data_IF_256697344244
#
_entry.id   IF_256697344244
#
_cell.length_a   1.000
_cell.length_b   1.000
_cell.length_c   1.000
_cell.angle_alpha   90.00
_cell.angle_beta   90.00
_cell.angle_gamma   90.00
#
_symmetry.space_group_name_H-M   'P 1'
#
loop_
_entity.id
_entity.type
_entity.pdbx_description
1 polymer ?
#
# COMPACT_ATOMS: atom_id res chain seq x y z
N UNK A 1 -18.77 -7.22 -21.24
CA UNK A 1 -18.51 -5.93 -20.62
C UNK A 1 -20.28 -5.46 -20.12
N UNK A 2 -20.30 -5.49 -18.76
CA UNK A 2 -21.66 -4.91 -17.84
C UNK A 2 -21.40 -3.23 -18.04
N UNK A 3 -22.48 -3.32 -18.19
CA UNK A 3 -22.60 -1.46 -19.17
C UNK A 3 -23.30 -0.90 -18.15
N UNK A 4 -23.48 -1.46 -17.25
CA UNK A 4 -24.31 -0.74 -15.88
C UNK A 4 -23.25 -0.38 -14.58
N UNK A 5 -22.03 -0.78 -14.33
CA UNK A 5 -21.37 -0.28 -13.34
C UNK A 5 -21.00 0.85 -13.30
N UNK A 6 -21.09 1.64 -12.73
CA UNK A 6 -20.46 3.21 -12.47
C UNK A 6 -19.87 3.51 -11.14
N UNK A 7 -18.31 3.37 -11.31
CA UNK A 7 -17.65 3.54 -10.20
C UNK A 7 -17.63 4.42 -9.19
N UNK A 8 -18.06 5.69 -9.33
CA UNK A 8 -18.30 6.65 -8.81
C UNK A 8 -19.60 6.83 -7.91
N UNK A 9 -20.43 6.33 -8.89
CA UNK A 9 -21.70 5.98 -8.10
C UNK A 9 -21.71 4.84 -6.88
N UNK A 10 -21.03 3.92 -7.10
CA UNK A 10 -20.61 2.50 -5.94
C UNK A 10 -19.72 2.99 -4.90
N UNK A 11 -19.15 3.54 -5.26
CA UNK A 11 -17.62 4.35 -4.01
C UNK A 11 -18.45 5.00 -3.40
N UNK A 12 -19.41 5.90 -3.76
CA UNK A 12 -20.02 7.16 -2.88
C UNK A 12 -21.20 5.88 -2.22
N UNK A 13 -22.03 5.25 -2.79
CA UNK A 13 -22.91 4.69 -1.57
C UNK A 13 -22.24 3.75 -0.86
N UNK A 14 -21.24 3.31 -1.18
CA UNK A 14 -20.62 2.62 0.26
C UNK A 14 -19.39 3.42 1.34
N UNK A 15 -19.26 4.53 0.74
CA UNK A 15 -18.88 6.09 1.50
C UNK A 15 -19.92 6.39 2.46
N UNK A 16 -21.06 6.71 1.65
CA UNK A 16 -22.21 7.15 2.75
C UNK A 16 -22.63 6.17 3.70
N UNK A 17 -22.45 4.75 3.24
CA UNK A 17 -23.30 3.81 4.54
C UNK A 17 -21.52 4.05 5.63
N UNK A 18 -20.73 3.99 5.14
CA UNK A 18 -19.63 3.89 6.22
C UNK A 18 -19.64 5.63 6.91
N UNK A 19 -19.94 6.30 6.62
CA UNK A 19 -20.17 7.40 7.24
C UNK A 19 -21.66 7.69 8.15
N UNK A 20 -22.73 6.90 8.26
CA UNK A 20 -23.88 6.63 8.65
C UNK A 20 -23.49 5.57 9.46
N UNK A 21 -22.78 4.70 9.15
CA UNK A 21 -22.54 3.70 10.57
C UNK A 21 -22.04 4.26 11.55
N UNK A 22 -20.73 4.73 11.07
CA UNK A 22 -20.12 5.92 12.00
C UNK A 22 -20.55 6.87 12.82
N UNK A 23 -21.29 7.45 12.31
CA UNK A 23 -22.15 8.97 12.84
C UNK A 23 -23.26 8.51 13.32
N UNK A 24 -23.96 7.38 13.14
CA UNK A 24 -25.10 7.01 13.42
C UNK A 24 -25.60 5.63 14.05
N UNK A 25 -24.56 4.87 13.87
CA UNK A 25 -24.68 3.42 14.28
C UNK A 25 -24.76 3.31 15.81
N UNK A 26 -25.02 2.02 16.19
CA UNK A 26 -24.94 1.86 17.37
C UNK A 26 -24.04 1.16 18.29
N UNK A 27 -23.12 0.28 17.03
CA UNK A 27 -21.95 -0.46 17.51
C UNK A 27 -20.70 0.76 17.74
N UNK A 28 -19.62 0.26 18.87
CA UNK A 28 -18.78 0.64 19.04
C UNK A 28 -17.61 0.30 18.25
N UNK A 29 -17.74 -0.56 16.98
CA UNK A 29 -16.57 -0.24 16.10
C UNK A 29 -17.17 -0.50 14.75
N UNK A 30 -16.46 0.04 13.75
CA UNK A 30 -16.82 0.25 12.35
C UNK A 30 -15.36 -0.02 11.44
N UNK A 31 -15.40 -1.23 10.65
CA UNK A 31 -14.04 -1.61 9.87
C UNK A 31 -14.53 -1.71 8.66
N UNK A 32 -13.46 -0.84 7.88
CA UNK A 32 -13.51 -0.80 6.86
C UNK A 32 -12.29 -1.12 5.75
N UNK A 33 -12.46 -2.13 4.61
CA UNK A 33 -11.39 -3.15 3.65
C UNK A 33 -11.25 -1.32 3.22
N UNK A 34 -9.86 -1.63 2.77
CA UNK A 34 -9.54 -0.38 1.45
C UNK A 34 -8.42 -0.73 0.98
N UNK A 35 -8.62 -1.95 -0.22
CA UNK A 35 -7.65 -2.42 -1.16
C UNK A 35 -7.08 -0.87 -1.82
N UNK A 36 -5.65 -1.40 -2.79
CA UNK A 36 -4.68 -0.09 -3.07
C UNK A 36 -5.25 0.73 -3.68
N UNK A 37 -5.00 1.86 -3.50
CA UNK A 37 -5.58 2.89 -4.51
C UNK A 37 -7.34 3.42 -4.25
N UNK A 38 -8.28 2.69 -3.16
CA UNK A 38 -9.35 3.21 -2.90
C UNK A 38 -9.98 4.34 -2.53
N UNK A 39 -8.92 4.93 -2.32
CA UNK A 39 -9.27 6.13 -1.79
C UNK A 39 -9.26 6.79 0.29
N UNK A 40 -8.18 5.43 0.73
CA UNK A 40 -8.23 5.34 2.20
C UNK A 40 -8.31 6.55 2.80
N UNK A 41 -7.48 7.24 2.80
CA UNK A 41 -7.22 8.77 3.06
C UNK A 41 -8.15 10.17 2.70
N UNK A 42 -8.62 10.14 1.57
CA UNK A 42 -10.08 10.46 1.35
C UNK A 42 -11.00 10.02 2.37
N UNK A 43 -11.10 8.85 2.96
CA UNK A 43 -12.23 8.23 3.32
C UNK A 43 -11.84 9.03 4.74
N UNK A 44 -10.81 8.65 5.28
CA UNK A 44 -10.51 9.15 6.60
C UNK A 44 -10.27 10.42 7.09
N UNK A 45 -9.90 11.36 5.73
CA UNK A 45 -10.39 13.25 6.07
C UNK A 45 -12.07 13.27 5.82
N UNK A 46 -12.43 12.82 5.12
CA UNK A 46 -13.64 13.10 5.11
C UNK A 46 -14.57 12.62 6.75
N UNK A 47 -14.64 11.28 6.75
CA UNK A 47 -15.05 11.14 8.07
C UNK A 47 -14.99 11.93 9.69
N UNK A 48 -13.24 12.13 9.67
CA UNK A 48 -13.09 13.43 10.20
C UNK A 48 -13.98 14.90 10.38
N UNK A 49 -13.33 15.07 9.12
CA UNK A 49 -14.63 16.55 8.83
C UNK A 49 -16.09 16.34 9.23
N UNK A 50 -16.66 15.33 8.76
CA UNK A 50 -18.01 14.71 8.81
C UNK A 50 -18.55 14.82 10.79
N UNK A 51 -17.36 14.21 11.30
CA UNK A 51 -17.67 13.68 13.13
C UNK A 51 -17.46 15.39 13.49
N UNK A 52 -16.21 15.84 13.30
CA UNK A 52 -15.94 17.39 13.67
C UNK A 52 -17.37 18.78 13.60
N UNK A 53 -17.52 18.55 12.42
CA UNK A 53 -18.77 19.59 11.75
C UNK A 53 -20.06 19.09 12.42
N UNK A 54 -20.06 17.37 13.24
CA UNK A 54 -21.12 17.13 14.06
C UNK A 54 -21.43 17.57 15.45
N UNK A 55 -19.99 18.27 15.65
CA UNK A 55 -19.63 18.77 17.47
C UNK A 55 -19.27 17.33 17.71
N UNK A 56 -18.16 16.22 17.35
CA UNK A 56 -17.74 15.30 17.93
C UNK A 56 -16.51 15.62 17.77
N UNK A 57 -15.72 15.82 18.78
CA UNK A 57 -14.35 15.94 18.72
C UNK A 57 -13.84 14.34 18.36
N UNK A 58 -12.75 14.32 17.47
CA UNK A 58 -12.19 12.58 17.82
C UNK A 58 -10.50 12.83 17.90
N UNK A 59 -10.18 11.71 18.21
CA UNK A 59 -8.22 11.49 18.14
C UNK A 59 -8.55 10.37 16.82
N UNK A 60 -7.41 10.62 15.99
CA UNK A 60 -6.59 9.91 15.35
C UNK A 60 -5.57 9.46 15.45
N UNK A 61 -5.52 8.08 15.01
CA UNK A 61 -4.31 7.47 15.33
C UNK A 61 -3.99 6.35 14.07
N UNK A 62 -2.82 6.67 13.36
CA UNK A 62 -1.68 6.26 12.75
C UNK A 62 -0.57 5.54 13.16
N UNK A 63 0.11 4.77 11.60
CA UNK A 63 1.26 3.76 12.62
C UNK A 63 2.34 4.78 12.51
N UNK A 64 2.91 5.73 11.55
CA UNK A 64 4.03 6.27 11.49
C UNK A 64 4.08 8.18 11.46
N UNK A 65 5.03 8.59 11.72
CA UNK A 65 4.87 10.39 12.01
C UNK A 65 4.50 10.72 10.30
N UNK A 66 5.15 10.05 9.09
CA UNK A 66 4.61 10.69 7.95
C UNK A 66 3.42 10.35 7.33
N UNK A 67 2.78 9.52 7.87
CA UNK A 67 1.39 9.21 7.46
C UNK A 67 0.22 10.11 8.25
N UNK A 68 0.63 10.56 10.21
CA UNK A 68 0.27 12.00 11.33
C UNK A 68 0.36 13.01 9.89
N UNK A 69 1.25 13.38 9.82
CA UNK A 69 1.54 14.73 9.11
C UNK A 69 0.93 15.07 7.89
N UNK A 70 1.13 13.69 7.02
CA UNK A 70 0.10 13.59 5.61
C UNK A 70 -1.28 14.05 5.67
N UNK A 71 -1.99 13.55 6.44
CA UNK A 71 -3.28 13.49 7.53
C UNK A 71 -3.49 15.15 7.76
N UNK A 72 -2.62 15.29 8.25
CA UNK A 72 -2.72 17.02 8.95
C UNK A 72 -2.97 17.97 7.08
N UNK A 73 -1.81 17.77 6.89
CA UNK A 73 -1.72 18.56 5.56
C UNK A 73 -3.08 18.34 4.82
N UNK A 74 -3.90 17.14 4.79
CA UNK A 74 -4.94 17.31 3.70
C UNK A 74 -6.02 17.66 4.61
N UNK A 75 -6.26 17.74 6.13
CA UNK A 75 -7.00 18.28 6.89
C UNK A 75 -7.34 19.71 6.48
N UNK A 76 -6.30 20.46 7.08
CA UNK A 76 -5.68 21.46 6.46
C UNK A 76 -5.92 21.96 5.67
N UNK A 77 -5.27 21.48 4.26
CA UNK A 77 -5.94 21.78 2.91
C UNK A 77 -7.61 21.98 2.54
N UNK A 78 -8.29 20.35 3.13
CA UNK A 78 -9.47 20.50 3.01
C UNK A 78 -10.41 21.43 3.91
N UNK A 79 -10.13 21.63 4.81
CA UNK A 79 -10.92 22.90 6.09
C UNK A 79 -10.41 23.35 7.00
N UNK A 80 -9.24 24.56 6.44
CA UNK A 80 -8.50 25.52 6.28
C UNK A 80 -8.51 26.03 7.66
N UNK A 81 -10.17 26.64 8.29
CA UNK A 81 -11.04 27.03 9.37
C UNK A 81 -10.75 26.20 10.59
N UNK A 82 -10.46 24.26 10.40
CA UNK A 82 -10.60 23.73 11.61
C UNK A 82 -9.82 23.36 12.27
N UNK A 83 -9.32 23.41 13.77
CA UNK A 83 -8.48 23.89 14.45
C UNK A 83 -8.06 21.93 14.44
N UNK A 84 -6.82 21.80 14.48
CA UNK A 84 -6.65 20.46 14.07
C UNK A 84 -5.32 20.61 14.92
N UNK A 85 -5.28 19.52 16.08
CA UNK A 85 -4.18 19.27 16.87
C UNK A 85 -2.89 18.20 16.37
N UNK A 86 -1.74 18.53 16.15
CA UNK A 86 -0.79 17.48 16.03
C UNK A 86 0.09 17.07 17.56
N UNK A 87 -0.38 16.04 18.09
CA UNK A 87 0.67 15.44 19.23
C UNK A 87 1.70 14.95 18.77
N UNK A 88 2.78 14.64 19.37
CA UNK A 88 3.95 14.45 18.82
C UNK A 88 4.88 13.89 20.10
N UNK A 89 5.99 13.18 19.96
CA UNK A 89 7.13 13.15 20.65
C UNK A 89 7.86 14.30 21.48
N UNK A 90 9.16 13.96 21.97
CA UNK A 90 9.78 15.18 22.51
C UNK A 90 10.86 15.57 21.37
N UNK A 91 11.41 14.46 21.35
CA UNK A 91 12.36 14.53 20.09
C UNK A 91 12.49 15.82 19.23
N UNK A 92 14.18 16.06 18.87
CA UNK A 92 14.33 17.03 17.42
C UNK A 92 13.72 17.12 16.56
N UNK A 93 13.16 16.63 16.01
CA UNK A 93 13.25 16.82 14.78
C UNK A 93 11.17 15.75 14.54
N UNK A 94 10.09 15.93 15.14
CA UNK A 94 9.28 15.39 15.85
C UNK A 94 8.19 15.40 14.65
N UNK A 95 8.20 15.80 13.53
CA UNK A 95 6.90 16.46 12.65
C UNK A 95 7.80 16.89 11.38
N UNK A 96 6.74 16.65 10.38
CA UNK A 96 7.17 17.58 9.02
C UNK A 96 7.01 19.28 9.22
N UNK A 97 8.08 20.29 8.80
CA UNK A 97 8.49 21.66 9.13
C UNK A 97 7.31 22.15 8.38
N UNK A 98 6.91 21.43 6.95
CA UNK A 98 5.68 21.69 6.33
C UNK A 98 4.41 22.25 7.22
N UNK A 99 4.56 21.37 8.17
CA UNK A 99 3.35 21.81 9.20
C UNK A 99 3.45 23.01 10.08
N UNK A 100 4.65 23.73 10.27
CA UNK A 100 4.93 24.77 10.78
C UNK A 100 4.23 26.50 9.60
N UNK A 101 3.71 25.98 8.61
CA UNK A 101 3.08 27.38 8.04
C UNK A 101 1.42 27.06 8.09
N UNK A 102 1.14 26.02 8.98
CA UNK A 102 -0.53 25.63 9.20
C UNK A 102 -0.83 26.68 9.94
N UNK A 103 -1.69 27.83 10.33
CA UNK A 103 -2.02 28.56 11.28
C UNK A 103 -3.31 27.56 12.33
N UNK A 104 -4.05 26.96 11.38
CA UNK A 104 -4.88 26.45 11.93
C UNK A 104 -4.49 25.20 12.62
N UNK A 105 -3.05 24.66 12.47
CA UNK A 105 -2.55 23.26 13.56
C UNK A 105 -2.15 23.84 14.35
N UNK A 106 -2.37 23.16 16.08
CA UNK A 106 -1.62 23.42 16.95
C UNK A 106 -0.62 22.35 17.15
N UNK A 107 0.58 22.40 17.40
CA UNK A 107 1.50 21.07 17.57
C UNK A 107 1.88 21.07 19.03
N UNK A 108 2.00 19.76 20.23
CA UNK A 108 1.94 19.73 20.88
C UNK A 108 2.92 18.29 21.81
N UNK A 109 3.73 18.05 22.32
CA UNK A 109 4.13 17.03 23.02
C UNK A 109 3.22 16.37 24.06
N UNK A 110 2.17 17.45 24.52
CA UNK A 110 1.48 17.32 25.57
C UNK A 110 0.02 16.99 25.26
N UNK A 111 -0.54 16.09 25.36
CA UNK A 111 -2.19 15.94 25.45
C UNK A 111 -2.83 16.80 25.58
N UNK A 112 -2.74 17.54 26.98
CA UNK A 112 -3.72 18.69 27.81
C UNK A 112 -3.59 19.62 26.80
N UNK A 113 -2.82 20.10 25.90
CA UNK A 113 -2.49 21.23 25.33
C UNK A 113 -2.80 21.38 24.08
N UNK A 114 -4.01 20.30 24.04
CA UNK A 114 -4.25 19.86 22.50
C UNK A 114 -6.04 19.58 22.68
N UNK A 115 -6.24 19.92 24.52
CA UNK A 115 -8.03 19.74 24.66
C UNK A 115 -8.55 20.54 24.28
N UNK A 116 -9.84 20.24 23.82
CA UNK A 116 -10.78 20.61 23.40
C UNK A 116 -10.60 21.09 21.64
N UNK A 117 -9.92 20.79 20.74
CA UNK A 117 -9.59 20.60 19.85
C UNK A 117 -10.67 19.61 18.97
N UNK A 118 -11.25 19.61 17.87
CA UNK A 118 -12.09 18.96 16.96
C UNK A 118 -11.39 18.01 16.61
N UNK A 119 -9.71 17.75 16.22
CA UNK A 119 -9.58 16.73 15.65
C UNK A 119 -7.78 16.73 16.41
N UNK A 120 -8.12 15.88 17.04
CA UNK A 120 -6.11 15.38 17.09
C UNK A 120 -5.88 14.23 16.56
N UNK A 121 -4.59 14.12 16.21
CA UNK A 121 -3.98 13.38 15.46
C UNK A 121 -2.75 12.89 16.25
N UNK A 122 -2.13 11.74 16.02
CA UNK A 122 -0.58 11.18 16.64
C UNK A 122 -0.71 9.35 16.34
N UNK A 123 0.65 9.47 16.61
CA UNK A 123 1.14 7.68 16.11
C UNK A 123 0.21 6.88 17.23
N UNK A 124 0.35 5.64 17.05
CA UNK A 124 -0.27 4.75 18.03
C UNK A 124 0.38 4.44 19.08
N UNK A 125 2.05 4.93 19.09
CA UNK A 125 3.25 4.68 19.95
C UNK A 125 2.96 6.05 20.68
N UNK A 126 2.69 7.17 20.42
CA UNK A 126 2.53 8.21 20.56
C UNK A 126 1.05 8.38 21.66
N UNK A 127 0.23 7.61 21.35
CA UNK A 127 -1.06 7.65 22.12
C UNK A 127 -0.83 6.69 23.39
N UNK A 128 0.16 5.42 23.25
CA UNK A 128 -0.25 4.43 24.20
C UNK A 128 0.66 5.46 25.66
N UNK A 129 1.04 6.44 25.10
CA UNK A 129 1.85 7.28 27.02
C UNK A 129 0.94 8.52 27.29
N UNK A 130 -0.32 8.35 26.50
CA UNK A 130 -1.40 9.54 27.29
C UNK A 130 -2.15 8.69 28.03
N UNK A 131 -2.52 9.60 29.59
CA UNK A 131 -2.85 8.89 30.58
C UNK A 131 -3.31 10.26 31.46
N UNK A 132 -4.74 9.59 32.20
CA UNK A 132 -5.33 10.36 33.23
C UNK A 132 -6.05 11.20 32.09
N UNK A 133 -6.85 11.05 31.09
CA UNK A 133 -7.47 11.81 30.38
C UNK A 133 -8.85 11.03 29.84
N UNK A 134 -10.06 11.83 29.80
CA UNK A 134 -11.00 11.48 29.63
C UNK A 134 -11.32 11.01 28.30
N UNK A 135 -11.94 9.86 27.98
CA UNK A 135 -11.32 9.19 26.63
C UNK A 135 -12.61 9.70 25.66
N UNK A 136 -11.90 9.66 24.27
CA UNK A 136 -12.70 10.44 23.24
C UNK A 136 -13.74 9.73 22.79
N UNK A 137 -14.89 10.29 22.38
CA UNK A 137 -15.95 9.57 22.29
C UNK A 137 -15.73 8.84 20.60
N UNK A 138 -15.15 9.49 19.71
CA UNK A 138 -14.92 8.95 18.45
C UNK A 138 -13.00 8.65 18.32
N UNK A 139 -12.59 7.42 17.22
CA UNK A 139 -11.62 7.60 17.34
C UNK A 139 -11.48 7.15 15.65
N UNK A 140 -10.75 7.21 14.62
CA UNK A 140 -10.15 6.88 13.37
C UNK A 140 -9.04 6.17 13.79
N UNK A 141 -8.89 4.84 13.35
CA UNK A 141 -7.36 4.22 13.43
C UNK A 141 -7.34 4.04 12.02
N UNK A 142 -6.15 4.79 11.34
CA UNK A 142 -5.62 4.60 10.08
C UNK A 142 -4.84 3.37 10.17
N UNK A 143 -4.52 3.02 8.46
CA UNK A 143 -3.91 1.17 8.39
C UNK A 143 -3.76 0.54 9.84
N UNK A 144 -5.48 0.30 10.20
CA UNK A 144 -5.10 -0.55 11.43
C UNK A 144 -5.19 -2.09 10.95
N UNK A 145 -5.22 -2.62 9.50
CA UNK A 145 -4.16 -3.82 9.74
C UNK A 145 -2.87 -3.78 10.00
N UNK A 146 -2.28 -2.98 9.52
CA UNK A 146 -0.66 -2.83 10.09
C UNK A 146 -0.26 -2.42 11.93
N UNK A 147 -1.48 -2.34 11.98
CA UNK A 147 -1.35 -2.11 13.78
C UNK A 147 -1.30 -3.49 14.44
N UNK A 148 -0.65 -3.75 15.53
CA UNK A 148 -0.31 -4.82 15.86
C UNK A 148 -1.73 -4.61 17.27
N UNK A 149 -2.17 -5.85 17.75
CA UNK A 149 -3.09 -5.93 19.00
C UNK A 149 -2.97 -5.63 20.18
N UNK A 150 -1.78 -5.78 20.24
CA UNK A 150 -0.83 -5.13 21.43
C UNK A 150 -0.77 -3.33 21.85
N UNK A 151 -0.82 -3.08 20.25
CA UNK A 151 -0.58 -1.58 20.42
C UNK A 151 -2.38 -1.00 20.28
N UNK A 152 -3.03 -2.00 20.25
CA UNK A 152 -4.60 -1.41 19.90
C UNK A 152 -4.87 -1.78 21.87
N UNK A 153 -4.44 -2.84 22.25
CA UNK A 153 -4.65 -2.46 23.44
C UNK A 153 -4.47 -1.61 24.42
N UNK A 154 -3.09 -0.93 23.95
CA UNK A 154 -2.90 -0.06 25.18
C UNK A 154 -3.16 1.50 24.20
N UNK A 155 -4.08 1.53 23.38
CA UNK A 155 -4.76 3.06 23.35
C UNK A 155 -6.40 2.77 23.11
N UNK A 156 -6.90 1.61 23.34
CA UNK A 156 -8.18 0.99 23.66
C UNK A 156 -8.98 1.68 24.27
N UNK A 157 -8.49 2.31 25.96
CA UNK A 157 -8.93 2.87 26.73
C UNK A 157 -9.20 4.25 26.60
N UNK A 158 -8.44 5.18 25.34
CA UNK A 158 -9.07 6.59 25.29
C UNK A 158 -10.07 6.74 24.42
N UNK A 159 -10.76 5.92 23.80
CA UNK A 159 -11.88 6.02 23.16
C UNK A 159 -12.58 4.75 23.25
N UNK A 160 -14.05 5.85 23.35
CA UNK A 160 -15.81 5.03 23.37
C UNK A 160 -15.66 4.57 21.89
N UNK A 161 -15.84 4.71 21.15
CA UNK A 161 -15.90 4.06 19.16
C UNK A 161 -15.01 4.49 19.15
N UNK A 162 -14.57 3.68 17.71
CA UNK A 162 -13.79 3.62 16.54
C UNK A 162 -13.97 3.47 15.13
N UNK A 163 -13.48 4.07 14.10
CA UNK A 163 -13.26 3.69 12.72
C UNK A 163 -12.15 3.00 12.29
N UNK A 164 -12.17 1.63 12.05
CA UNK A 164 -10.82 1.20 11.38
C UNK A 164 -11.17 1.07 10.07
N UNK A 165 -9.20 1.66 9.48
CA UNK A 165 -9.66 1.61 7.93
C UNK A 165 -8.17 0.70 7.73
N UNK A 166 -8.39 0.29 6.85
CA UNK A 166 -6.99 -0.22 6.17
C UNK A 166 -7.26 -1.22 5.59
N UNK A 167 -5.63 -1.85 4.90
CA UNK A 167 -5.75 -2.90 3.58
C UNK A 167 -5.59 -4.04 4.10
N UNK A 168 -6.63 -5.21 4.46
CA UNK A 168 -6.32 -6.77 4.69
C UNK A 168 -5.11 -7.16 3.84
N UNK A 169 -4.85 -6.89 2.47
CA UNK A 169 -3.91 -7.74 1.60
C UNK A 169 -2.89 -7.51 1.45
N UNK A 170 -2.64 -5.74 2.07
CA UNK A 170 -0.63 -5.89 1.93
C UNK A 170 0.05 -6.26 3.51
N UNK A 171 0.74 -5.53 3.92
CA UNK A 171 1.52 -6.19 4.68
C UNK A 171 0.83 -5.78 6.31
N UNK A 172 1.54 -7.26 6.73
CA UNK A 172 0.98 -7.47 8.23
C UNK A 172 1.99 -6.36 9.44
N UNK A 173 1.40 -6.44 10.45
CA UNK A 173 2.23 -5.83 11.52
C UNK A 173 3.43 -6.31 11.37
N UNK A 174 4.41 -5.64 11.55
CA UNK A 174 5.94 -5.97 11.96
C UNK A 174 6.80 -6.29 13.21
N UNK A 175 6.76 -7.72 13.60
CA UNK A 175 7.31 -8.13 14.74
C UNK A 175 8.72 -8.22 14.19
N UNK A 176 9.91 -8.14 15.47
CA UNK A 176 11.22 -8.41 15.67
C UNK A 176 11.57 -9.98 16.67
N UNK A 177 10.41 -10.07 17.73
CA UNK A 177 10.16 -10.98 18.40
C UNK A 177 9.60 -12.31 17.27
N UNK A 178 9.63 -13.42 17.19
CA UNK A 178 8.65 -15.05 17.23
C UNK A 178 7.71 -15.10 18.23
N UNK A 179 6.63 -14.57 17.94
CA UNK A 179 5.16 -15.54 18.03
C UNK A 179 4.31 -16.74 18.55
N UNK A 180 5.45 -17.58 18.01
CA UNK A 180 4.74 -18.83 17.35
C UNK A 180 3.80 -19.30 19.04
N UNK A 181 4.32 -18.73 20.12
CA UNK A 181 3.84 -19.49 21.32
C UNK A 181 2.29 -18.74 21.27
N UNK A 182 2.06 -17.58 20.43
CA UNK A 182 0.51 -17.27 20.81
C UNK A 182 0.07 -17.71 19.31
N UNK A 183 0.65 -18.40 18.82
CA UNK A 183 0.07 -18.70 17.20
C UNK A 183 -1.45 -19.31 17.32
N UNK A 184 -2.56 -19.07 16.97
CA UNK A 184 -4.06 -19.38 16.94
C UNK A 184 -4.96 -18.96 18.25
N UNK A 185 -4.29 -18.23 19.08
CA UNK A 185 -4.89 -17.58 20.40
C UNK A 185 -5.88 -16.54 19.32
N UNK A 186 -6.86 -16.36 19.74
CA UNK A 186 -7.39 -15.12 19.75
C UNK A 186 -7.09 -13.82 19.90
N UNK A 187 -6.39 -13.66 21.22
CA UNK A 187 -5.75 -12.94 21.49
C UNK A 187 -3.91 -12.35 20.77
N UNK A 188 -3.56 -13.53 20.27
CA UNK A 188 -2.14 -13.10 19.82
C UNK A 188 -2.07 -11.26 19.63
N UNK A 189 -0.58 -11.33 20.19
CA UNK A 189 -0.20 -10.01 20.17
C UNK A 189 0.21 -9.21 19.02
N UNK A 190 0.94 -10.18 18.19
CA UNK A 190 1.58 -10.22 16.73
C UNK A 190 0.49 -9.37 15.56
N UNK A 191 -0.88 -10.56 15.88
CA UNK A 191 -1.67 -10.26 15.06
C UNK A 191 -2.35 -9.15 14.48
N UNK A 192 -2.81 -8.41 13.48
CA UNK A 192 -3.32 -6.99 13.12
C UNK A 192 -4.72 -6.88 14.14
N UNK A 193 -4.56 -5.72 14.90
CA UNK A 193 -5.62 -5.42 15.29
C UNK A 193 -6.87 -5.07 15.12
N UNK A 194 -7.30 -5.33 13.72
CA UNK A 194 -8.41 -6.02 13.22
C UNK A 194 -8.97 -7.35 12.85
N UNK A 195 -8.09 -8.19 12.77
CA UNK A 195 -8.18 -9.45 13.23
C UNK A 195 -8.60 -10.09 14.30
N UNK A 196 -7.95 -9.46 15.89
CA UNK A 196 -8.03 -9.38 16.62
C UNK A 196 -9.41 -9.19 17.45
N UNK A 197 -9.75 -7.85 16.84
CA UNK A 197 -11.28 -7.24 16.88
C UNK A 197 -12.15 -8.09 16.62
N UNK A 198 -12.46 -8.23 15.14
CA UNK A 198 -13.37 -9.20 14.56
C UNK A 198 -13.65 -10.25 15.34
N UNK A 199 -12.35 -11.18 15.76
CA UNK A 199 -12.22 -12.53 16.46
C UNK A 199 -13.04 -12.45 17.87
N UNK A 200 -13.29 -10.91 18.57
CA UNK A 200 -13.65 -11.13 19.98
C UNK A 200 -15.21 -9.92 19.41
N UNK A 201 -15.70 -9.24 18.08
CA UNK A 201 -16.40 -9.09 18.20
C UNK A 201 -17.32 -8.72 16.67
N UNK A 202 -17.57 -10.56 16.57
CA UNK A 202 -17.85 -10.28 14.84
C UNK A 202 -18.87 -9.79 14.31
N UNK A 203 -19.91 -9.22 14.64
CA UNK A 203 -20.98 -8.42 14.56
C UNK A 203 -20.80 -6.75 13.96
N UNK A 204 -19.19 -6.68 14.04
CA UNK A 204 -18.88 -5.22 13.98
C UNK A 204 -19.71 -5.20 12.67
N UNK A 205 -20.42 -3.77 11.80
CA UNK A 205 -20.22 -3.29 10.84
C UNK A 205 -18.77 -3.68 9.69
N UNK A 206 -18.64 -4.52 8.87
CA UNK A 206 -17.69 -4.40 7.54
C UNK A 206 -17.78 -3.96 6.45
N UNK A 207 -17.35 -2.67 6.38
CA UNK A 207 -17.34 -2.26 4.94
C UNK A 207 -16.23 -2.47 3.94
N UNK A 208 -16.75 -2.20 2.40
CA UNK A 208 -15.93 -2.19 1.44
C UNK A 208 -15.64 -1.89 0.47
N UNK A 209 -14.00 -0.70 0.22
CA UNK A 209 -14.60 0.16 -0.76
C UNK A 209 -14.18 -0.50 -2.07
N UNK A 210 -15.15 -0.77 -2.95
CA UNK A 210 -15.66 -1.52 -4.35
C UNK A 210 -14.08 -1.16 -5.54
N UNK A 211 -13.68 0.16 -5.42
CA UNK A 211 -13.22 0.65 -6.68
C UNK A 211 -11.68 1.29 -6.24
N UNK A 212 -10.79 0.72 -6.90
CA UNK A 212 -9.15 1.46 -7.04
C UNK A 212 -9.51 2.39 -7.97
N UNK A 213 -9.22 3.49 -7.62
CA UNK A 213 -8.66 4.85 -8.48
C UNK A 213 -7.59 4.69 -8.98
N UNK A 214 -6.11 3.87 -8.75
CA UNK A 214 -5.28 3.95 -8.78
C UNK A 214 -4.37 2.98 -9.95
N UNK A 215 -5.15 1.64 -9.63
CA UNK A 215 -4.82 0.55 -10.73
C UNK A 215 -5.94 0.61 -11.79
N UNK A 216 -5.10 0.68 -13.12
CA UNK A 216 -5.94 0.63 -14.19
C UNK A 216 -6.36 -0.33 -14.29
N UNK A 217 -7.62 -0.38 -15.39
CA UNK A 217 -8.08 -1.89 -15.92
C UNK A 217 -7.43 -2.93 -16.33
N UNK A 218 -6.30 -2.69 -16.25
CA UNK A 218 -5.18 -3.65 -17.22
C UNK A 218 -4.87 -4.64 -16.00
N UNK A 219 -4.64 -3.80 -14.82
CA UNK A 219 -4.32 -4.10 -13.57
C UNK A 219 -4.72 -4.82 -12.35
N UNK A 220 -6.28 -3.88 -12.40
CA UNK A 220 -6.67 -4.18 -11.03
C UNK A 220 -7.57 -5.63 -11.21
N UNK A 221 -7.97 -6.22 -12.26
CA UNK A 221 -8.53 -7.77 -12.20
C UNK A 221 -7.39 -8.29 -11.07
N UNK A 222 -5.80 -8.85 -12.16
CA UNK A 222 -4.79 -9.50 -10.86
C UNK A 222 -4.72 -9.18 -10.24
N UNK A 223 -4.79 -7.67 -9.47
CA UNK A 223 -4.70 -7.75 -8.15
C UNK A 223 -5.38 -7.76 -7.21
N UNK A 224 -6.99 -7.65 -7.68
CA UNK A 224 -8.28 -7.98 -6.84
C UNK A 224 -8.05 -9.58 -6.91
N UNK A 225 -8.01 -10.49 -8.00
CA UNK A 225 -8.42 -11.65 -8.15
C UNK A 225 -6.97 -12.33 -7.14
N UNK A 226 -5.68 -12.43 -7.32
CA UNK A 226 -4.38 -12.28 -6.35
C UNK A 226 -4.23 -12.09 -5.19
N UNK A 227 -4.65 -11.31 -4.68
CA UNK A 227 -4.75 -10.49 -3.21
C UNK A 227 -5.77 -10.29 -2.30
N UNK A 228 -7.09 -10.54 -3.02
CA UNK A 228 -8.66 -9.96 -2.63
C UNK A 228 -9.67 -10.89 -2.68
N UNK A 229 -9.17 -12.19 -2.70
CA UNK A 229 -10.47 -13.13 -3.49
C UNK A 229 -11.25 -13.38 -2.47
N UNK A 230 -11.85 -12.56 -1.08
CA UNK A 230 -12.93 -12.31 -0.32
C UNK A 230 -13.22 -11.02 -0.68
N UNK A 231 -12.33 -10.02 -1.08
CA UNK A 231 -12.93 -8.51 -0.97
C UNK A 231 -12.21 -8.23 -2.58
N UNK A 232 -12.87 -8.85 -3.79
CA UNK A 232 -12.94 -7.89 -5.21
C UNK A 232 -13.22 -6.67 -5.04
N UNK A 233 -12.46 -6.02 -5.99
CA UNK A 233 -12.29 -4.45 -6.13
C UNK A 233 -12.53 -4.04 -7.69
N UNK A 234 -12.93 -3.16 -8.64
CA UNK A 234 -12.76 -2.67 -9.25
C UNK A 234 -11.94 -1.88 -9.77
N UNK A 235 -11.49 -1.30 -11.54
CA UNK A 235 -10.57 -0.38 -11.60
C UNK A 235 -11.67 0.86 -11.32
N UNK A 236 -11.55 2.24 -11.29
CA UNK A 236 -12.75 3.27 -10.88
C UNK A 236 -12.58 3.90 -12.68
N UNK A 237 -11.37 3.27 -14.11
CA UNK A 237 -10.81 3.71 -14.93
C UNK A 237 -10.86 2.85 -15.86
N UNK A 238 -11.32 2.59 -17.52
CA UNK A 238 -11.56 2.09 -18.29
C UNK A 238 -9.65 2.12 -19.14
N UNK A 239 -9.77 1.64 -19.98
CA UNK A 239 -8.56 0.82 -20.37
C UNK A 239 -8.19 1.66 -21.25
N UNK A 240 -9.10 2.98 -22.12
CA UNK A 240 -8.88 3.99 -22.69
C UNK A 240 -8.35 5.11 -21.92
N UNK A 241 -8.31 5.15 -20.46
CA UNK A 241 -8.06 6.26 -19.72
C UNK A 241 -7.26 6.72 -19.44
N UNK A 242 -5.98 5.47 -19.68
CA UNK A 242 -4.76 5.49 -19.12
C UNK A 242 -3.80 4.79 -19.88
N UNK A 243 -2.57 5.73 -21.12
CA UNK A 243 -2.03 5.51 -21.86
C UNK A 243 -0.43 5.93 -21.56
N UNK A 244 0.34 4.66 -21.85
CA UNK A 244 1.85 5.63 -21.92
C UNK A 244 2.02 5.35 -23.63
N UNK A 245 3.17 6.56 -23.53
CA UNK A 245 3.76 6.22 -25.08
C UNK A 245 4.82 7.10 -25.25
N UNK A 246 5.83 6.33 -26.30
CA UNK A 246 7.17 6.61 -26.17
C UNK A 246 7.48 7.84 -27.75
N UNK A 247 8.37 8.78 -27.62
CA UNK A 247 8.71 9.49 -28.59
C UNK A 247 10.01 8.82 -29.65
N UNK A 248 10.58 8.39 -28.83
CA UNK A 248 12.04 7.43 -29.53
C UNK A 248 11.09 5.50 -29.93
N UNK A 249 11.45 5.40 -30.78
CA UNK A 249 10.93 4.62 -31.28
C UNK A 249 12.44 3.25 -30.60
N UNK A 250 11.57 2.01 -30.42
CA UNK A 250 12.35 0.70 -30.02
C UNK A 250 13.29 0.78 -30.56
N UNK A 251 14.30 0.46 -29.98
CA UNK A 251 15.76 -0.39 -30.58
C UNK A 251 15.43 -1.68 -31.29
N UNK A 252 14.45 -2.82 -30.61
CA UNK A 252 14.38 -4.04 -30.85
C UNK A 252 15.09 -5.05 -29.42
N UNK A 253 15.67 -4.50 -28.55
CA UNK A 253 16.69 -4.71 -27.53
C UNK A 253 15.58 -5.45 -26.32
N UNK A 254 15.83 -6.34 -25.14
CA UNK A 254 15.29 -6.51 -24.12
C UNK A 254 14.26 -5.66 -23.57
N UNK A 255 15.08 -4.80 -23.18
CA UNK A 255 14.49 -3.54 -22.16
C UNK A 255 13.60 -3.13 -23.07
N UNK A 256 13.91 -2.58 -24.71
CA UNK A 256 12.65 -1.50 -25.24
C UNK A 256 11.70 -2.64 -25.24
N UNK A 257 11.35 -3.84 -25.79
CA UNK A 257 10.87 -4.51 -25.98
C UNK A 257 9.46 -4.55 -24.83
N UNK A 258 10.46 -5.17 -24.03
CA UNK A 258 9.36 -5.38 -22.29
C UNK A 258 8.41 -3.77 -22.21
N UNK A 259 9.38 -2.48 -22.58
CA UNK A 259 8.50 -1.32 -22.29
C UNK A 259 7.28 -1.37 -23.48
N UNK A 260 7.10 -1.59 -24.40
CA UNK A 260 6.35 -1.58 -25.33
C UNK A 260 5.58 -2.65 -25.24
N UNK A 261 5.87 -3.66 -24.63
CA UNK A 261 4.79 -4.72 -24.06
C UNK A 261 3.71 -4.27 -22.52
N UNK A 262 4.73 -3.74 -22.01
CA UNK A 262 4.00 -2.87 -20.92
C UNK A 262 3.08 -1.54 -21.24
N UNK A 263 3.97 -0.61 -21.98
CA UNK A 263 2.78 0.17 -22.82
C UNK A 263 1.49 -0.45 -23.13
N UNK A 264 1.71 -1.10 -23.41
CA UNK A 264 0.25 -1.60 -24.39
C UNK A 264 -0.50 -2.69 -23.98
N UNK A 265 -0.13 -3.20 -22.66
CA UNK A 265 -0.85 -4.26 -21.92
C UNK A 265 -0.97 -3.92 -20.36
N UNK A 266 -0.26 -3.19 -20.14
CA UNK A 266 0.03 -2.48 -18.64
C UNK A 266 1.13 -3.33 -17.34
N UNK A 267 1.69 -4.88 -18.49
CA UNK A 267 2.06 -5.37 -17.82
C UNK A 267 3.43 -5.75 -18.75
N UNK A 268 4.91 -5.95 -18.26
CA UNK A 268 5.79 -6.69 -18.70
C UNK A 268 6.82 -7.13 -17.90
N UNK A 269 7.05 -8.83 -18.35
CA UNK A 269 8.00 -9.69 -17.98
C UNK A 269 8.98 -9.62 -18.73
N UNK A 270 10.50 -9.41 -18.15
CA UNK A 270 11.35 -9.14 -18.82
C UNK A 270 12.67 -10.31 -18.31
N UNK A 271 12.38 -11.36 -18.63
CA UNK A 271 12.79 -12.64 -18.41
C UNK A 271 14.67 -12.75 -18.67
N UNK A 272 15.74 -13.05 -17.75
CA UNK A 272 16.94 -13.52 -18.05
C UNK A 272 16.86 -15.09 -18.06
N UNK A 273 17.80 -15.23 -18.81
CA UNK A 273 18.41 -16.78 -18.37
C UNK A 273 18.18 -17.44 -17.21
N UNK A 274 17.65 -18.51 -16.63
CA UNK A 274 17.85 -19.01 -15.33
C UNK A 274 19.28 -20.04 -15.41
N UNK A 275 19.27 -19.07 -14.05
CA UNK A 275 20.63 -19.37 -12.93
C UNK A 275 19.96 -18.84 -11.35
N UNK A 276 20.64 -20.05 -10.45
CA UNK A 276 20.82 -19.76 -9.28
C UNK A 276 21.91 -18.24 -8.88
N UNK A 277 21.53 -17.37 -7.99
CA UNK A 277 22.47 -16.25 -7.93
C UNK A 277 22.02 -15.95 -6.37
N UNK A 278 23.70 -14.99 -5.75
CA UNK A 278 23.53 -14.76 -4.42
C UNK A 278 22.25 -13.71 -4.36
N UNK A 279 21.63 -13.20 -3.24
CA UNK A 279 20.38 -12.43 -3.18
C UNK A 279 20.33 -11.15 -3.68
N UNK A 280 21.71 -10.82 -3.90
CA UNK A 280 22.04 -9.34 -5.02
C UNK A 280 22.75 -9.62 -6.30
N UNK A 281 21.93 -10.40 -7.41
CA UNK A 281 22.13 -10.59 -8.60
C UNK A 281 22.53 -9.26 -9.39
N UNK A 282 23.65 -8.71 -9.42
CA UNK A 282 24.15 -7.93 -10.48
C UNK A 282 23.81 -7.75 -11.89
N UNK A 283 23.46 -8.58 -12.90
CA UNK A 283 23.23 -9.26 -14.04
C UNK A 283 21.73 -8.71 -14.18
N UNK A 284 20.55 -8.69 -12.92
CA UNK A 284 18.78 -8.81 -13.34
C UNK A 284 19.79 -6.86 -12.51
N UNK A 285 20.26 -6.69 -11.86
CA UNK A 285 19.79 -5.47 -11.07
C UNK A 285 19.98 -3.89 -12.54
N UNK A 286 21.21 -4.47 -13.23
CA UNK A 286 21.65 -4.09 -14.87
C UNK A 286 20.54 -3.75 -15.57
N UNK A 287 20.42 -5.42 -15.87
CA UNK A 287 19.03 -5.18 -16.57
C UNK A 287 17.81 -4.46 -16.55
N UNK A 288 17.58 -4.46 -14.76
CA UNK A 288 16.57 -3.33 -14.59
C UNK A 288 17.20 -2.21 -14.53
N UNK A 289 17.82 -1.66 -14.15
CA UNK A 289 18.62 -0.16 -14.38
C UNK A 289 18.39 0.30 -15.98
N UNK A 290 18.93 -0.58 -16.96
CA UNK A 290 18.72 -0.22 -18.23
C UNK A 290 17.30 -0.75 -18.54
N UNK A 291 16.27 -0.94 -18.11
CA UNK A 291 14.87 -0.87 -18.30
C UNK A 291 14.77 0.35 -18.07
N UNK A 292 15.07 1.28 -16.66
CA UNK A 292 14.94 2.80 -16.17
C UNK A 292 15.32 3.35 -16.97
N UNK A 293 16.28 3.41 -17.19
CA UNK A 293 16.77 4.34 -18.90
C UNK A 293 16.81 4.29 -19.48
N UNK A 294 16.08 3.52 -20.18
CA UNK A 294 14.92 2.89 -21.40
C UNK A 294 14.17 3.93 -21.79
N UNK A 295 13.27 3.83 -20.55
CA UNK A 295 12.31 4.89 -20.29
C UNK A 295 12.10 5.56 -19.98
N UNK A 296 13.36 6.16 -19.72
CA UNK A 296 13.58 7.65 -19.49
C UNK A 296 14.50 7.91 -21.01
N UNK A 297 15.05 7.55 -21.46
CA UNK A 297 15.87 7.84 -23.09
C UNK A 297 14.96 8.12 -24.19
N UNK A 298 13.79 7.06 -24.37
CA UNK A 298 12.48 7.29 -25.61
C UNK A 298 11.68 7.86 -25.15
N UNK A 299 11.77 8.97 -24.38
CA UNK A 299 10.54 10.02 -23.84
C UNK A 299 9.48 9.30 -23.75
N UNK A 300 8.98 8.64 -22.39
CA UNK A 300 7.84 8.45 -22.28
C UNK A 300 7.30 9.42 -22.07
N UNK A 301 5.61 9.04 -22.01
CA UNK A 301 4.87 10.17 -21.59
C UNK A 301 3.05 9.44 -21.34
N UNK A 302 2.65 9.99 -20.60
CA UNK A 302 1.89 9.21 -19.87
C UNK A 302 0.30 10.40 -19.79
N UNK A 303 -0.30 9.64 -20.56
CA UNK A 303 -1.90 10.29 -20.50
C UNK A 303 -2.61 9.55 -19.57
N UNK A 304 -3.62 10.56 -18.65
CA UNK A 304 -4.44 10.07 -17.78
C UNK A 304 -5.62 10.79 -17.52
N UNK A 305 -6.75 10.28 -16.49
CA UNK A 305 -7.49 11.23 -16.46
C UNK A 305 -7.51 12.31 -15.32
N UNK A 306 -6.72 12.36 -15.05
CA UNK A 306 -6.06 13.48 -14.23
C UNK A 306 -5.37 15.02 -15.24
N UNK A 307 -4.92 14.45 -16.19
CA UNK A 307 -4.34 15.56 -17.31
C UNK A 307 -4.59 15.04 -18.54
N UNK A 308 -5.30 16.22 -19.57
CA UNK A 308 -6.08 16.24 -20.84
C UNK A 308 -4.77 16.09 -21.25
N UNK A 309 -3.47 16.56 -21.88
CA UNK A 309 -2.20 16.30 -22.62
C UNK A 309 -1.42 14.99 -21.78
N UNK A 310 -0.56 14.61 -22.71
CA UNK A 310 0.74 13.72 -22.31
C UNK A 310 1.43 14.74 -21.01
N UNK A 311 1.45 14.31 -19.87
CA UNK A 311 2.59 14.34 -18.87
C UNK A 311 4.03 13.65 -19.46
N UNK A 312 5.05 14.09 -19.26
CA UNK A 312 6.83 13.52 -19.34
C UNK A 312 6.73 12.38 -18.38
N UNK A 313 7.03 11.17 -18.57
CA UNK A 313 7.74 10.72 -17.76
C UNK A 313 8.98 10.62 -17.06
N UNK A 314 8.89 11.51 -16.20
CA UNK A 314 10.17 12.06 -15.67
C UNK A 314 10.93 10.98 -14.81
N UNK A 315 11.63 10.80 -14.10
CA UNK A 315 12.75 10.06 -12.98
C UNK A 315 11.64 10.15 -11.73
N UNK A 316 11.25 11.09 -11.18
CA UNK A 316 10.70 10.97 -10.04
C UNK A 316 9.12 10.56 -10.08
N UNK A 317 8.67 9.64 -11.60
CA UNK A 317 7.35 9.37 -11.78
C UNK A 317 7.52 7.98 -12.22
N UNK A 318 9.09 7.60 -11.76
CA UNK A 318 9.33 5.76 -11.73
C UNK A 318 9.51 5.36 -10.56
N UNK A 319 9.52 4.09 -9.91
CA UNK A 319 9.93 3.88 -9.00
C UNK A 319 10.10 2.22 -9.30
N UNK A 320 11.30 1.48 -8.15
CA UNK A 320 12.17 0.58 -8.15
C UNK A 320 11.62 0.05 -7.38
N UNK A 321 10.91 -1.37 -7.19
CA UNK A 321 10.90 -2.17 -5.82
C UNK A 321 11.41 -3.50 -6.20
N UNK A 322 11.86 -3.64 -5.00
CA UNK A 322 13.26 -4.68 -4.47
C UNK A 322 12.92 -5.58 -3.18
N UNK A 323 12.78 -6.83 -2.90
CA UNK A 323 12.54 -7.51 -1.73
C UNK A 323 13.60 -7.03 -0.38
N UNK A 324 14.82 -6.81 -0.78
CA UNK A 324 15.69 -6.52 0.32
C UNK A 324 16.23 -5.47 -0.02
N UNK A 325 16.55 -4.89 1.38
CA UNK A 325 17.81 -3.45 1.27
C UNK A 325 18.77 -2.93 0.59
N UNK A 326 19.32 -4.20 0.31
CA UNK A 326 21.11 -4.41 -0.51
C UNK A 326 20.36 -4.42 -1.72
N UNK A 327 19.87 -5.00 -2.23
CA UNK A 327 18.95 -5.11 -3.34
C UNK A 327 18.95 -3.70 -4.00
N UNK A 328 18.02 -2.87 -3.40
CA UNK A 328 17.60 -1.83 -3.08
C UNK A 328 19.18 -0.63 -3.96
N UNK A 329 19.88 -0.97 -2.66
CA UNK A 329 21.23 -0.20 -2.84
C UNK A 329 21.72 -0.49 -3.84
N UNK A 330 21.86 -1.71 -4.34
CA UNK A 330 22.46 -2.25 -5.74
C UNK A 330 21.88 -1.73 -7.05
N UNK A 331 20.38 -1.45 -6.90
CA UNK A 331 19.73 -0.54 -8.13
C UNK A 331 20.73 1.01 -7.95
N UNK A 332 20.50 0.94 -6.63
CA UNK A 332 20.26 3.07 -6.67
C UNK A 332 22.25 3.22 -7.19
N UNK A 333 23.57 2.24 -7.04
CA UNK A 333 24.51 2.18 -7.37
C UNK A 333 23.95 2.35 -9.05
N UNK A 334 23.94 0.98 -9.66
CA UNK A 334 23.50 0.88 -11.10
C UNK A 334 22.70 1.89 -11.86
N UNK A 335 21.87 2.42 -11.30
CA UNK A 335 21.36 3.97 -11.80
C UNK A 335 22.34 4.93 -11.89
N UNK A 336 22.96 5.69 -11.06
CA UNK A 336 24.16 6.11 -11.11
C UNK A 336 25.00 6.15 -11.98
N UNK A 337 25.23 5.14 -12.04
CA UNK A 337 26.50 5.14 -13.06
C UNK A 337 25.95 5.25 -14.54
N UNK A 338 24.79 4.88 -14.99
CA UNK A 338 23.95 5.60 -15.69
C UNK A 338 23.41 6.58 -16.09
N UNK A 339 23.92 7.87 -15.18
CA UNK A 339 23.41 8.76 -14.98
C UNK A 339 21.79 9.18 -14.53
N UNK A 340 21.37 7.96 -13.82
CA UNK A 340 19.49 8.32 -13.86
C UNK A 340 19.99 8.51 -12.79
N UNK A 341 19.08 9.91 -11.86
CA UNK A 341 19.21 10.21 -10.66
C UNK A 341 17.32 10.27 -10.20
N UNK A 342 16.94 10.54 -8.56
CA UNK A 342 15.46 10.93 -9.11
C UNK A 342 14.47 9.83 -8.68
N UNK A 343 14.52 8.54 -9.22
CA UNK A 343 14.20 7.68 -9.32
C UNK A 343 14.01 6.99 -8.05
N UNK A 344 12.41 6.74 -7.52
CA UNK A 344 12.25 6.01 -6.19
C UNK A 344 12.91 4.55 -6.40
N UNK A 345 14.01 4.13 -5.03
CA UNK A 345 14.18 2.71 -5.51
C UNK A 345 14.16 2.37 -3.92
N UNK A 346 13.10 1.20 -3.89
CA UNK A 346 13.38 1.12 -2.19
C UNK A 346 12.60 -0.50 -1.99
N UNK A 347 12.30 -1.13 -1.42
CA UNK A 347 11.63 -2.12 -0.72
C UNK A 347 9.79 -2.04 -0.38
N UNK A 348 9.04 -2.54 -0.42
CA UNK A 348 7.88 -2.75 -0.40
C UNK A 348 7.32 -2.00 0.72
N UNK A 349 7.97 -2.30 1.52
CA UNK A 349 7.23 -1.69 3.01
C UNK A 349 7.33 -0.05 2.86
N UNK A 350 9.02 0.78 2.25
CA UNK A 350 8.53 1.97 1.98
C UNK A 350 7.88 2.45 1.32
N UNK A 351 8.04 1.54 -0.08
CA UNK A 351 6.62 2.00 -1.41
C UNK A 351 5.50 2.09 -1.07
N UNK A 352 4.86 1.13 0.12
CA UNK A 352 3.42 1.17 0.78
C UNK A 352 2.91 3.21 0.71
N UNK A 353 1.79 3.01 0.21
CA UNK A 353 1.19 3.80 0.43
C UNK A 353 1.36 5.19 -0.78
N UNK A 354 2.60 5.01 -1.00
CA UNK A 354 2.81 5.96 -2.66
C UNK A 354 2.27 5.29 -4.29
N UNK A 355 2.37 6.06 -4.94
CA UNK A 355 1.94 6.12 -6.14
C UNK A 355 2.97 6.62 -7.33
N UNK A 356 3.24 5.61 -8.53
CA UNK A 356 3.79 5.84 -9.29
C UNK A 356 3.19 5.69 -11.13
N UNK A 357 3.65 6.24 -11.63
CA UNK A 357 3.21 6.15 -13.17
C UNK A 357 3.65 4.79 -13.83
N UNK A 358 4.99 4.60 -13.84
CA UNK A 358 5.33 3.32 -13.95
C UNK A 358 6.34 3.09 -13.11
N UNK A 359 5.81 1.10 -12.84
CA UNK A 359 6.74 0.57 -11.27
C UNK A 359 7.50 -0.21 -12.12
N UNK A 360 9.02 -0.49 -11.64
CA UNK A 360 9.84 -1.99 -12.39
C UNK A 360 10.36 -2.23 -11.05
N UNK A 361 9.89 -3.59 -11.17
CA UNK A 361 10.01 -4.49 -9.65
C UNK A 361 11.06 -5.31 -10.21
N UNK A 362 11.92 -5.96 -9.49
CA UNK A 362 12.88 -6.99 -8.96
C UNK A 362 12.11 -7.78 -8.76
N UNK A 363 11.63 -9.31 -9.23
CA UNK A 363 10.64 -10.68 -8.70
C UNK A 363 11.41 -10.71 -7.66
N UNK A 364 10.69 -11.26 -6.19
CA UNK A 364 11.21 -11.64 -5.18
C UNK A 364 12.02 -12.69 -4.98
N UNK A 365 11.38 -14.23 -5.90
CA UNK A 365 11.98 -14.92 -6.29
C UNK A 365 12.69 -15.00 -7.19
N UNK A 366 13.40 -13.86 -7.81
CA UNK A 366 14.54 -14.02 -9.24
C UNK A 366 15.37 -14.56 -8.73
N UNK A 367 16.14 -16.12 -9.36
CA UNK A 367 17.69 -16.77 -9.25
C UNK A 367 17.72 -17.15 -7.68
N UNK A 368 16.74 -17.43 -6.80
CA UNK A 368 16.56 -18.19 -5.72
C UNK A 368 16.93 -19.39 -5.76
N UNK A 369 17.63 -20.22 -4.80
CA UNK A 369 17.16 -21.75 -4.55
C UNK A 369 15.60 -22.33 -4.11
N UNK A 370 15.30 -21.18 -3.27
CA UNK A 370 14.36 -21.27 -2.12
C UNK A 370 12.84 -20.55 -2.36
N UNK A 371 12.10 -20.77 -2.13
CA UNK A 371 10.63 -19.72 -1.70
C UNK A 371 9.99 -19.68 -0.20
N UNK A 372 10.83 -18.65 0.18
CA UNK A 372 10.58 -18.95 1.58
C UNK A 372 9.78 -18.48 2.22
N UNK A 373 8.82 -17.95 3.47
CA UNK A 373 7.50 -17.16 3.94
C UNK A 373 7.69 -16.25 4.04
N UNK A 374 9.04 -15.59 3.88
CA UNK A 374 9.28 -13.94 3.68
C UNK A 374 9.44 -13.97 2.01
N UNK A 375 9.57 -14.39 1.23
CA UNK A 375 9.26 -13.95 -0.07
C UNK A 375 7.99 -14.59 -0.74
N UNK A 376 7.47 -15.26 0.04
CA UNK A 376 5.89 -15.80 -0.15
C UNK A 376 5.11 -14.67 0.37
N UNK A 377 5.42 -13.75 1.03
CA UNK A 377 4.57 -12.71 2.04
C UNK A 377 3.50 -12.15 0.81
N UNK A 378 2.62 -12.56 0.77
CA UNK A 378 1.31 -12.31 -0.08
C UNK A 378 1.32 -10.14 -0.14
N UNK A 379 1.39 -9.96 1.03
CA UNK A 379 1.26 -8.77 1.30
C UNK A 379 2.33 -7.48 0.70
N UNK A 380 4.00 -8.18 0.87
CA UNK A 380 4.66 -7.60 -0.13
C UNK A 380 4.61 -7.54 -1.62
N UNK A 381 3.97 -9.30 -2.22
CA UNK A 381 3.95 -9.05 -3.60
C UNK A 381 2.84 -7.94 -4.20
N UNK A 382 1.82 -7.81 -3.20
CA UNK A 382 0.48 -7.11 -3.67
C UNK A 382 0.87 -5.62 -3.69
N UNK A 383 2.13 -5.28 -2.35
CA UNK A 383 2.57 -4.12 -3.11
C UNK A 383 3.15 -3.64 -3.64
N UNK A 384 4.27 -4.63 -4.04
CA UNK A 384 5.17 -4.59 -5.20
C UNK A 384 4.39 -4.35 -6.46
N UNK A 385 3.42 -5.08 -7.05
CA UNK A 385 2.30 -5.01 -7.88
C UNK A 385 1.42 -4.67 -8.30
N UNK A 386 1.45 -2.96 -7.14
CA UNK A 386 0.17 -2.18 -7.38
C UNK A 386 0.51 -0.48 -6.97
N UNK A 387 1.43 -0.39 -7.25
CA UNK A 387 1.98 1.10 -6.92
C UNK A 387 1.78 1.76 -7.99
N UNK A 388 1.83 1.35 -9.19
CA UNK A 388 1.79 1.70 -10.93
C UNK A 388 -0.07 2.28 -11.09
N UNK A 389 0.08 3.46 -11.71
CA UNK A 389 -1.02 4.09 -12.11
C UNK A 389 -1.43 3.26 -14.13
N UNK A 390 0.08 3.33 -14.59
CA UNK A 390 0.06 2.92 -16.24
C UNK A 390 0.79 1.49 -16.35
N UNK A 391 1.52 1.09 -15.94
CA UNK A 391 2.20 0.31 -16.40
C UNK A 391 3.31 -0.81 -14.77
N UNK A 392 3.43 -1.94 -15.21
CA UNK A 392 4.53 -1.81 -14.24
C UNK A 392 5.12 -3.57 -14.84
N UNK A 393 6.82 -3.21 -14.96
CA UNK A 393 7.59 -4.17 -15.39
C UNK A 393 8.53 -5.20 -14.62
N UNK A 394 8.35 -6.26 -14.70
CA UNK A 394 8.72 -7.32 -13.94
C UNK A 394 10.21 -8.08 -14.60
N UNK A 395 11.50 -7.55 -13.90
CA UNK A 395 12.49 -8.67 -14.29
C UNK A 395 12.87 -9.49 -12.94
N UNK A 396 12.95 -10.54 -13.56
CA UNK A 396 12.95 -11.98 -13.33
C UNK A 396 13.92 -13.00 -14.10
N UNK A 397 14.80 -13.37 -13.63
CA UNK A 397 15.36 -15.40 -13.68
C UNK A 397 14.30 -15.86 -14.21
N UNK A 398 14.45 -16.94 -15.29
CA UNK A 398 13.30 -18.00 -15.57
C UNK A 398 13.81 -19.11 -14.02
N UNK A 399 12.93 -20.21 -14.38
CA UNK A 399 13.14 -20.93 -13.08
C UNK A 399 12.00 -20.62 -12.06
N UNK A 400 11.12 -19.67 -12.06
CA UNK A 400 10.01 -19.21 -10.74
C UNK A 400 8.81 -20.57 -10.59
N UNK A 401 8.43 -20.94 -12.09
CA UNK A 401 7.43 -21.72 -11.88
C UNK A 401 7.80 -23.12 -11.39
N UNK A 402 9.34 -23.70 -11.81
CA UNK A 402 10.04 -25.01 -11.29
C UNK A 402 9.96 -24.99 -9.49
N UNK A 403 10.22 -23.19 -9.32
CA UNK A 403 10.85 -23.65 -7.51
C UNK A 403 9.56 -23.43 -7.01
N UNK A 404 8.42 -22.97 -7.35
CA UNK A 404 6.82 -22.84 -7.16
C UNK A 404 6.35 -24.43 -6.98
N UNK A 405 6.66 -25.12 -7.80
CA UNK A 405 6.17 -26.76 -8.07
C UNK A 405 7.03 -27.21 -7.05
N UNK A 406 8.17 -27.16 -7.49
CA UNK A 406 8.99 -27.85 -6.04
C UNK A 406 8.95 -27.86 -4.74
N UNK A 407 8.26 -26.71 -4.71
CA UNK A 407 7.67 -26.27 -3.08
C UNK A 407 6.68 -26.77 -2.49
N UNK A 408 6.50 -27.96 -1.66
CA UNK A 408 5.43 -28.42 -0.63
C UNK A 408 5.15 -27.37 -0.14
N UNK A 409 4.41 -27.19 0.92
CA UNK A 409 4.41 -26.64 1.83
C UNK A 409 4.52 -27.21 3.40
N UNK A 410 5.91 -26.46 3.76
CA UNK A 410 6.84 -27.03 4.86
C UNK A 410 6.50 -26.70 5.95
N UNK A 411 5.69 -25.53 5.97
CA UNK A 411 5.22 -24.52 7.47
C UNK A 411 4.43 -26.02 8.23
N UNK A 412 4.72 -26.17 9.37
CA UNK A 412 3.92 -26.77 10.00
C UNK A 412 2.91 -26.13 10.46
N UNK A 413 1.64 -26.76 10.36
CA UNK A 413 0.16 -26.52 10.63
C UNK A 413 0.00 -26.03 12.14
N UNK A 414 -0.53 -25.01 12.10
CA UNK A 414 -0.72 -24.38 13.47
C UNK A 414 -2.34 -24.56 13.52
N UNK A 415 -2.89 -25.33 14.66
CA UNK A 415 -4.65 -25.71 14.95
C UNK A 415 -4.30 -23.86 15.44
N UNK A 416 -6.12 -23.46 15.32
CA UNK A 416 -6.48 -22.62 15.56
C UNK A 416 -6.19 -21.37 14.73
N UNK A 417 -4.95 -21.37 14.54
CA UNK A 417 -4.85 -20.17 13.67
C UNK A 417 -5.72 -20.13 12.44
N UNK A 418 -5.83 -18.52 11.97
CA UNK A 418 -7.03 -18.40 11.07
C UNK A 418 -5.73 -18.29 9.75
N UNK A 419 -6.47 -19.02 8.47
CA UNK A 419 -5.61 -19.06 7.55
C UNK A 419 -5.50 -17.95 6.61
N UNK A 420 -4.52 -17.64 6.47
CA UNK A 420 -3.96 -16.06 5.84
C UNK A 420 -4.58 -16.39 4.42
N UNK A 421 -5.63 -15.72 4.16
CA UNK A 421 -6.01 -15.63 2.81
C UNK A 421 -5.57 -14.38 2.16
N UNK A 422 -5.20 -14.59 0.75
CA UNK A 422 -4.49 -15.61 -0.04
C UNK A 422 -3.51 -16.15 0.55
N UNK A 423 -3.41 -17.62 0.13
CA UNK A 423 -1.95 -18.25 0.47
C UNK A 423 -1.24 -17.11 0.01
N UNK A 424 0.17 -17.37 -0.09
CA UNK A 424 1.63 -16.52 -0.60
C UNK A 424 1.70 -17.58 -1.58
N UNK A 425 1.49 -18.33 -1.79
CA UNK A 425 1.84 -19.48 -3.20
C UNK A 425 0.73 -19.52 -3.98
N UNK A 426 -0.57 -19.22 -3.57
CA UNK A 426 -1.31 -19.01 -4.42
C UNK A 426 -1.86 -17.74 -5.28
N UNK A 427 -1.19 -16.67 -4.54
CA UNK A 427 -0.52 -15.54 -5.02
C UNK A 427 -0.19 -15.23 -6.16
N UNK A 428 1.12 -16.13 -6.02
CA UNK A 428 2.32 -15.84 -6.64
C UNK A 428 2.38 -16.83 -7.69
N UNK A 429 1.32 -18.01 -7.89
CA UNK A 429 1.58 -18.65 -8.72
C UNK A 429 0.01 -17.73 -9.95
N UNK A 430 -0.74 -17.33 -9.35
CA UNK A 430 -1.46 -16.35 -9.92
C UNK A 430 -1.13 -15.15 -10.58
N UNK A 431 -0.34 -14.44 -9.62
CA UNK A 431 0.94 -13.18 -10.66
C UNK A 431 1.54 -13.73 -11.55
N UNK A 432 2.45 -15.06 -11.71
CA UNK A 432 3.21 -15.68 -12.26
C UNK A 432 3.10 -15.57 -13.60
N UNK A 433 1.67 -16.90 -13.52
CA UNK A 433 0.95 -17.43 -14.45
C UNK A 433 0.55 -15.66 -15.54
N UNK A 434 -0.17 -15.03 -14.82
CA UNK A 434 -0.34 -13.61 -15.81
C UNK A 434 0.82 -12.65 -16.46
N UNK A 435 1.95 -12.77 -15.29
CA UNK A 435 3.21 -11.96 -15.89
C UNK A 435 3.51 -12.84 -17.33
N UNK A 436 3.52 -14.40 -16.99
CA UNK A 436 3.95 -15.25 -17.66
C UNK A 436 3.68 -14.70 -19.81
N UNK A 437 1.67 -14.21 -19.53
CA UNK A 437 1.65 -13.74 -21.00
C UNK A 437 2.42 -12.89 -21.30
N UNK A 438 2.97 -11.81 -20.59
CA UNK A 438 3.62 -10.99 -20.89
C UNK A 438 4.97 -10.79 -21.11
N UNK A 439 5.93 -11.79 -21.40
CA UNK A 439 7.06 -12.43 -21.00
C UNK A 439 7.48 -11.94 -22.52
N UNK A 440 8.86 -11.00 -22.17
CA UNK A 440 10.20 -10.69 -23.18
C UNK A 440 11.82 -11.63 -22.90
N UNK A 441 12.01 -12.47 -23.49
CA UNK A 441 12.99 -12.79 -22.88
C UNK A 441 14.17 -11.56 -23.38
N UNK A 442 15.00 -11.63 -22.33
CA UNK A 442 16.20 -10.73 -22.29
C UNK A 442 16.92 -10.97 -23.33
N UNK A 443 17.47 -10.05 -24.11
CA UNK A 443 18.87 -9.54 -25.51
C UNK A 443 19.30 -8.39 -25.02
N UNK A 444 20.56 -8.96 -24.47
CA UNK A 444 21.41 -7.60 -24.25
C UNK A 444 21.49 -6.85 -25.14
#
# INVERSE_FOLDING_TARGET
MDRDFDPGAAAARVTEAILRDTLHGTDRGVVVDSPPGAGKSTLVVRAALELAAAGRPLMVIAQTNAQVDDLVLRLAEKAPDLPVGRLHSSDTDPYDKALDDLPNVRKSAKAGDLAGLDVVISTAAKWAHVKNVEPWRHAIVDEAYQMRSDALLAVAGLFERALFVGDPGQLDPFSIVGAEQWAGLSYDPSASAVSTLLAHNPELPQHRLPVSWRLPASAAPLVSDAFYPYTPFRSGTDHGDRRLSFAVASDGSGPDRVIDEAARSGWGLLELPARHTPRTDLEAVRALAGVVRRLLDRGGAAVSERAEEPVPLTADRIAVGTAHRDQAAAVRSALADLGVRDVTVDTANRLQGREFDVTVVLHPLSGRPDATAFHLETGRLCVLASRHRHACIVVCRAGVSDLLDDHPSTEPVQLGVTVKFPDGWEAMMSTWDHWSRHRVAWRP
#
